data_IF_642141796208
#
_entry.id   IF_642141796208
#
_cell.length_a   1.000
_cell.length_b   1.000
_cell.length_c   1.000
_cell.angle_alpha   90.00
_cell.angle_beta   90.00
_cell.angle_gamma   90.00
#
_symmetry.space_group_name_H-M   'P 1'
#
loop_
_entity.id
_entity.type
_entity.pdbx_description
1 polymer ?
#
# COMPACT_ATOMS: atom_id res chain seq x y z
N UNK A 1 -9.32 -4.09 -11.73
CA UNK A 1 -8.06 -3.93 -11.53
C UNK A 1 -7.64 -3.33 -12.41
N UNK A 2 -6.22 -2.55 -12.14
CA UNK A 2 -5.41 -1.16 -12.87
C UNK A 2 -4.15 -2.32 -12.79
N UNK A 3 -3.70 -2.77 -13.75
CA UNK A 3 -2.39 -3.10 -13.84
C UNK A 3 -1.54 -2.59 -13.70
N UNK A 4 -1.55 -1.01 -13.73
CA UNK A 4 -0.54 0.37 -13.94
C UNK A 4 -0.27 0.17 -12.20
N UNK A 5 -1.03 0.11 -11.44
CA UNK A 5 -0.85 0.33 -10.05
C UNK A 5 0.43 -0.75 -9.38
N UNK A 6 0.09 -1.61 -9.95
CA UNK A 6 0.89 -3.23 -9.57
C UNK A 6 2.64 -3.05 -10.33
N UNK A 7 2.55 -2.67 -11.76
CA UNK A 7 3.64 -2.04 -12.36
C UNK A 7 4.15 -1.27 -11.63
N UNK A 8 3.44 -0.14 -11.10
CA UNK A 8 4.29 0.59 -10.32
C UNK A 8 5.42 0.67 -8.97
N UNK A 9 3.73 -0.52 -8.38
CA UNK A 9 4.75 -1.22 -7.31
C UNK A 9 5.75 -2.23 -7.39
N UNK A 10 5.84 -3.15 -8.36
CA UNK A 10 7.13 -3.46 -8.52
C UNK A 10 8.32 -2.43 -9.14
N UNK A 11 8.10 -1.32 -9.37
CA UNK A 11 9.09 -0.60 -9.77
C UNK A 11 9.94 0.37 -8.56
N UNK A 12 8.96 0.17 -7.74
CA UNK A 12 9.59 0.99 -5.72
C UNK A 12 10.44 0.45 -5.45
N UNK A 13 11.54 1.11 -4.70
CA UNK A 13 12.74 0.36 -4.23
C UNK A 13 12.53 -0.04 -2.86
N UNK A 14 11.68 -0.61 -2.78
CA UNK A 14 11.20 -1.37 -1.05
C UNK A 14 12.24 -2.65 -0.53
N UNK A 15 12.99 -1.70 0.52
CA UNK A 15 14.00 -2.92 1.20
C UNK A 15 12.99 -3.91 1.98
N UNK A 16 13.31 -5.11 1.70
CA UNK A 16 12.81 -6.29 2.23
C UNK A 16 11.24 -6.79 2.22
N UNK A 17 10.72 -8.15 2.21
CA UNK A 17 10.00 -8.88 1.35
C UNK A 17 8.72 -8.56 1.70
N UNK A 18 8.78 -8.16 3.22
CA UNK A 18 7.35 -7.83 3.93
C UNK A 18 6.58 -6.52 3.51
N UNK A 19 7.42 -5.69 3.68
CA UNK A 19 7.29 -4.18 2.95
C UNK A 19 6.87 -4.31 1.64
N UNK A 20 7.70 -5.34 0.66
CA UNK A 20 7.50 -5.41 -0.59
C UNK A 20 6.29 -5.90 -0.66
N UNK A 21 5.77 -7.02 -0.08
CA UNK A 21 4.52 -7.81 0.14
C UNK A 21 3.14 -6.98 0.32
N UNK A 22 3.53 -6.49 1.26
CA UNK A 22 2.28 -5.34 1.21
C UNK A 22 1.78 -4.35 0.24
N UNK A 23 3.30 -3.38 -0.08
CA UNK A 23 2.77 -2.92 -1.30
C UNK A 23 2.24 -3.63 -2.56
N UNK A 24 2.59 -4.65 -2.64
CA UNK A 24 2.34 -5.15 -3.95
C UNK A 24 0.72 -5.54 -3.62
N UNK A 25 0.17 -5.99 -2.52
CA UNK A 25 -0.87 -6.52 -2.16
C UNK A 25 -1.89 -4.96 -2.35
N UNK A 26 -1.80 -3.93 -1.70
CA UNK A 26 -2.20 -2.89 -1.80
C UNK A 26 -2.30 -2.26 -3.21
N UNK A 27 -1.26 -2.54 -4.24
CA UNK A 27 -1.44 -2.17 -5.64
C UNK A 27 -2.34 -3.05 -6.05
N UNK A 28 -2.65 -4.64 -5.85
CA UNK A 28 -3.49 -5.73 -6.20
C UNK A 28 -4.77 -5.43 -6.41
N UNK A 29 -5.25 -4.90 -5.00
CA UNK A 29 -6.72 -4.23 -4.35
C UNK A 29 -7.22 -2.75 -4.70
N UNK A 30 -6.06 -2.37 -5.95
CA UNK A 30 -6.26 -0.42 -5.81
C UNK A 30 -7.62 -0.56 -6.92
N UNK A 31 -8.21 0.55 -6.36
CA UNK A 31 -9.12 1.11 -7.13
C UNK A 31 -8.48 3.07 -7.15
N UNK A 32 -8.69 3.75 -8.54
CA UNK A 32 -8.83 4.75 -8.75
C UNK A 32 -9.13 5.92 -7.71
N UNK A 33 -7.94 6.63 -7.46
CA UNK A 33 -8.16 7.27 -6.20
C UNK A 33 -8.66 7.44 -4.57
N UNK A 34 -7.68 6.47 -4.72
CA UNK A 34 -7.60 5.63 -2.98
C UNK A 34 -9.20 4.97 -2.66
N UNK A 35 -8.64 4.02 -1.80
CA UNK A 35 -9.89 3.30 -1.35
C UNK A 35 -9.36 3.01 0.73
N UNK A 36 -10.46 2.66 0.63
CA UNK A 36 -10.84 1.90 2.40
C UNK A 36 -10.97 0.24 2.78
N UNK A 37 -9.85 -0.38 3.12
CA UNK A 37 -9.03 -1.69 3.36
C UNK A 37 -9.06 -2.12 5.04
N UNK A 38 -9.72 -2.95 5.14
CA UNK A 38 -9.11 -3.40 6.54
C UNK A 38 -7.96 -3.96 6.81
N UNK A 39 -7.24 -3.57 7.54
CA UNK A 39 -5.83 -3.99 8.11
C UNK A 39 -5.64 -5.61 7.26
N UNK A 40 -6.63 -6.35 8.28
CA UNK A 40 -6.66 -7.51 8.12
C UNK A 40 -7.10 -8.06 6.69
N UNK A 41 -7.67 -7.90 5.83
CA UNK A 41 -7.36 -8.26 4.52
C UNK A 41 -5.72 -8.04 3.80
N UNK A 42 -5.30 -7.14 3.99
CA UNK A 42 -3.71 -6.73 3.75
C UNK A 42 -3.01 -8.15 4.43
N UNK A 43 -3.08 -8.33 5.91
CA UNK A 43 -2.33 -9.81 6.35
C UNK A 43 -2.69 -10.85 5.96
N UNK A 44 -3.68 -11.34 5.17
CA UNK A 44 -4.53 -12.17 4.48
C UNK A 44 -3.64 -12.50 3.33
N UNK A 45 -4.03 -11.62 2.32
CA UNK A 45 -3.54 -11.58 1.27
C UNK A 45 -1.97 -11.44 1.35
N UNK A 46 -0.94 -10.80 2.04
CA UNK A 46 0.78 -10.59 2.05
C UNK A 46 0.89 -11.45 2.84
N UNK A 47 -0.05 -12.67 3.69
CA UNK A 47 0.65 -14.04 4.50
C UNK A 47 1.33 -13.62 5.66
N UNK A 48 0.90 -12.25 6.15
CA UNK A 48 1.64 -11.85 7.28
C UNK A 48 0.65 -11.47 8.56
N UNK A 49 1.33 -11.67 9.56
CA UNK A 49 0.76 -11.88 10.62
C UNK A 49 0.68 -9.72 10.85
N UNK A 50 -0.07 -9.79 11.73
CA UNK A 50 -0.99 -8.09 12.29
C UNK A 50 0.19 -7.48 12.19
N UNK A 51 1.68 -7.57 13.15
CA UNK A 51 2.49 -6.52 13.75
C UNK A 51 3.04 -6.22 12.26
N UNK A 52 3.59 -7.56 11.67
CA UNK A 52 5.05 -7.66 10.51
C UNK A 52 3.92 -6.30 9.25
N UNK A 53 2.85 -6.63 9.39
CA UNK A 53 1.79 -6.01 8.32
C UNK A 53 1.52 -4.17 8.77
N UNK A 54 1.33 -3.82 9.96
CA UNK A 54 1.43 -3.10 10.45
C UNK A 54 2.48 -2.26 10.04
N UNK A 55 3.72 -2.75 10.91
CA UNK A 55 5.19 -2.00 10.80
C UNK A 55 5.69 -1.91 9.41
N UNK A 56 5.09 -2.81 8.38
CA UNK A 56 5.24 -2.70 6.65
C UNK A 56 4.66 -1.67 6.58
N UNK A 57 3.00 -1.49 6.49
CA UNK A 57 2.33 -0.32 6.29
C UNK A 57 3.19 1.58 6.76
N UNK A 58 4.27 1.51 7.89
CA UNK A 58 4.64 2.47 8.48
C UNK A 58 5.58 2.73 7.48
N UNK A 59 6.71 1.80 7.24
CA UNK A 59 7.60 1.65 6.52
C UNK A 59 7.29 2.59 5.20
N UNK A 60 6.38 1.95 4.27
CA UNK A 60 5.84 2.29 2.76
C UNK A 60 5.62 3.88 3.16
N UNK A 61 4.65 4.00 4.28
CA UNK A 61 4.69 5.47 4.41
C UNK A 61 5.70 6.56 5.03
N UNK A 62 6.48 6.17 5.46
CA UNK A 62 7.38 6.77 5.65
C UNK A 62 8.61 7.10 4.32
N UNK A 63 7.81 6.23 3.86
CA UNK A 63 8.83 5.90 2.61
C UNK A 63 8.10 6.76 1.10
N UNK A 64 7.21 7.54 1.97
CA UNK A 64 6.26 8.17 0.96
C UNK A 64 5.77 7.47 -0.50
N UNK A 65 5.50 6.59 0.23
CA UNK A 65 5.61 5.21 -1.62
C UNK A 65 3.63 5.12 -0.93
N UNK A 66 3.52 5.39 0.10
CA UNK A 66 1.79 5.36 0.40
C UNK A 66 1.10 6.98 1.52
N UNK A 67 -0.25 7.18 0.93
CA UNK A 67 -0.71 8.11 2.37
C UNK A 67 -1.72 6.81 3.07
N UNK A 68 -1.52 6.82 4.35
CA UNK A 68 -2.12 6.07 4.94
C UNK A 68 -2.99 6.38 6.52
N UNK A 69 -4.29 6.08 6.52
CA UNK A 69 -4.84 6.55 7.72
C UNK A 69 -5.94 5.58 8.44
N UNK A 70 -5.57 5.32 10.01
CA UNK A 70 -5.96 3.87 9.87
C UNK A 70 -5.72 2.72 10.13
N UNK A 71 -4.19 2.56 10.08
CA UNK A 71 -3.54 2.03 10.18
C UNK A 71 -3.54 0.79 11.15
N UNK A 72 -3.95 -0.31 10.85
CA UNK A 72 -4.23 -1.91 12.17
C UNK A 72 -6.00 -1.37 12.11
N UNK A 73 -6.42 -0.75 11.83
CA UNK A 73 -8.06 -1.34 11.69
C UNK A 73 -8.77 -1.06 10.10
N UNK A 74 -9.84 -0.47 9.99
CA UNK A 74 -10.18 0.02 8.55
C UNK A 74 -9.00 1.35 7.83
N UNK A 75 -8.62 1.30 7.30
CA UNK A 75 -7.88 2.12 6.85
C UNK A 75 -7.84 2.65 5.51
N UNK A 76 -7.57 3.99 5.57
CA UNK A 76 -7.88 5.02 3.75
C UNK A 76 -6.87 4.69 3.40
N UNK A 77 -6.45 4.42 2.14
CA UNK A 77 -4.92 4.33 1.80
C UNK A 77 -5.39 4.56 0.06
N UNK A 78 -4.07 5.51 0.03
CA UNK A 78 -3.76 6.15 -1.71
C UNK A 78 -2.52 5.80 -1.94
N UNK A 79 -1.98 5.48 -3.05
CA UNK A 79 -0.56 4.79 -3.73
C UNK A 79 -0.01 6.18 -3.84
N UNK A 80 1.34 6.33 -4.26
CA UNK A 80 2.13 7.28 -5.15
C UNK A 80 1.65 7.56 -5.91
N UNK A 81 1.04 6.55 -6.81
CA UNK A 81 1.26 7.09 -8.30
C UNK A 81 -0.07 7.72 -8.57
N UNK A 82 -1.27 7.69 -7.65
CA UNK A 82 -2.61 8.47 -7.85
C UNK A 82 -1.92 9.95 -6.78
N UNK A 83 -1.54 10.35 -6.07
CA UNK A 83 -0.89 11.89 -5.34
C UNK A 83 0.22 12.40 -6.08
N UNK A 84 0.75 11.79 -6.75
CA UNK A 84 1.79 11.86 -7.33
C UNK A 84 1.32 12.84 -8.68
N UNK A 85 -0.04 12.76 -9.02
CA UNK A 85 -0.36 13.12 -10.35
C UNK A 85 -0.94 14.21 -10.10
N UNK A 86 -1.60 14.19 -8.65
CA UNK A 86 -2.08 15.47 -7.71
C UNK A 86 -1.26 16.84 -7.51
N UNK A 87 -0.19 16.65 -7.55
CA UNK A 87 0.97 17.47 -7.53
C UNK A 87 1.52 18.16 -8.57
N UNK A 88 1.33 17.88 -9.86
CA UNK A 88 2.02 18.44 -11.49
C UNK A 88 0.25 19.27 -11.89
N UNK A 89 -0.40 19.33 -11.30
CA UNK A 89 -1.01 20.69 -11.82
C UNK A 89 -1.07 21.81 -10.88
#
# INVERSE_FOLDING_TARGET
MSDFALDWALMQPVRGDAARAVLTVLASVHHQGGFCVPTQLVCDKARLDRFATVASLWELRNAGLIRAEGIGGLMSVELGCDFQLEGAE
#
